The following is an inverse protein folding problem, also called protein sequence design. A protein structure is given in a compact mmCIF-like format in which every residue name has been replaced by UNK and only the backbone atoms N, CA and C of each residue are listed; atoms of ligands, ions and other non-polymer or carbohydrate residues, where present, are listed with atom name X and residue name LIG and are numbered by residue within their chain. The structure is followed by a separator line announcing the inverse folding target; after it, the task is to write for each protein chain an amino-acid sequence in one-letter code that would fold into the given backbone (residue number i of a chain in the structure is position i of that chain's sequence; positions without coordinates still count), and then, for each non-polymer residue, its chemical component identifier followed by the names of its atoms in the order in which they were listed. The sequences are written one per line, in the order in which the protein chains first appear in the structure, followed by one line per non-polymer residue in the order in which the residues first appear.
data_IF_858201965007
#
_entry.id   IF_858201965007
#
_cell.length_a   1.000
_cell.length_b   1.000
_cell.length_c   1.000
_cell.angle_alpha   90.00
_cell.angle_beta   90.00
_cell.angle_gamma   90.00
#
_symmetry.space_group_name_H-M   'P 1'
#
loop_
_entity.id
_entity.type
_entity.pdbx_description
1 polymer ?
#
# COMPACT_ATOMS: atom_id res chain seq x y z
N UNK A 1 26.15 28.72 -55.87
CA UNK A 1 26.35 27.76 -54.83
C UNK A 1 25.52 28.13 -53.68
N UNK A 2 24.25 27.52 -53.48
CA UNK A 2 23.57 27.51 -52.47
C UNK A 2 23.69 26.24 -51.68
N UNK A 3 23.48 26.54 -50.50
CA UNK A 3 24.13 25.66 -49.10
C UNK A 3 22.56 25.33 -48.49
N UNK A 4 21.77 24.43 -48.55
CA UNK A 4 20.86 24.09 -47.82
C UNK A 4 21.34 23.83 -46.07
N UNK A 5 20.20 24.45 -45.49
CA UNK A 5 20.41 24.19 -44.19
C UNK A 5 20.29 22.95 -43.87
N UNK A 6 20.84 22.26 -42.79
CA UNK A 6 20.76 21.00 -42.40
C UNK A 6 18.88 20.85 -41.36
N UNK A 7 18.34 20.60 -41.91
CA UNK A 7 16.90 20.07 -40.75
C UNK A 7 17.16 19.34 -39.87
N UNK A 8 17.57 19.66 -38.37
CA UNK A 8 17.56 18.97 -37.25
C UNK A 8 16.04 18.80 -36.64
N UNK A 9 15.89 17.43 -36.91
CA UNK A 9 15.25 16.46 -36.38
C UNK A 9 15.24 16.73 -34.77
N UNK A 10 13.93 17.28 -34.36
CA UNK A 10 13.69 17.31 -33.04
C UNK A 10 13.12 16.01 -32.55
N UNK A 11 13.43 15.42 -31.44
CA UNK A 11 13.30 13.89 -31.02
C UNK A 11 11.66 14.31 -30.96
N UNK A 12 11.05 13.19 -31.60
CA UNK A 12 9.00 12.70 -31.74
C UNK A 12 8.73 12.85 -30.51
N UNK A 13 7.82 13.45 -29.54
CA UNK A 13 7.27 13.43 -28.01
C UNK A 13 7.04 12.08 -27.82
N UNK A 14 7.23 11.10 -26.62
CA UNK A 14 7.06 10.24 -26.14
C UNK A 14 5.46 10.08 -25.71
N UNK A 15 4.94 8.97 -26.13
CA UNK A 15 3.83 9.01 -26.77
C UNK A 15 3.31 8.73 -25.44
N UNK A 16 2.21 9.61 -24.77
CA UNK A 16 1.39 10.21 -23.71
C UNK A 16 1.37 8.95 -23.20
N UNK A 17 1.38 8.52 -22.07
CA UNK A 17 0.95 7.51 -21.05
C UNK A 17 -1.04 7.18 -21.24
N UNK A 18 -1.68 6.36 -22.41
CA UNK A 18 -3.07 6.34 -22.46
C UNK A 18 -2.86 5.00 -22.05
N UNK A 19 -3.49 5.36 -20.88
CA UNK A 19 -4.21 4.34 -20.04
C UNK A 19 -5.64 4.12 -20.23
N UNK A 20 -6.19 3.45 -21.43
CA UNK A 20 -7.73 3.17 -21.40
C UNK A 20 -7.83 1.83 -20.97
N UNK A 21 -9.01 2.19 -20.39
CA UNK A 21 -9.66 1.15 -19.94
C UNK A 21 -9.99 1.06 -18.52
N UNK A 22 -11.04 0.52 -17.90
CA UNK A 22 -11.23 0.58 -16.43
C UNK A 22 -10.23 -0.17 -15.86
N UNK A 23 -9.12 0.85 -14.87
CA UNK A 23 -8.08 -0.03 -14.06
C UNK A 23 -8.52 -1.38 -12.93
N UNK A 24 -10.02 -1.40 -12.58
CA UNK A 24 -10.04 -2.56 -11.74
C UNK A 24 -10.23 -3.51 -12.76
N UNK A 25 -10.82 -3.50 -14.10
CA UNK A 25 -10.81 -4.50 -15.22
C UNK A 25 -9.22 -4.83 -15.75
N UNK A 26 -8.01 -3.90 -16.05
CA UNK A 26 -6.88 -4.40 -15.66
C UNK A 26 -6.38 -5.11 -14.47
N UNK A 27 -6.72 -5.17 -13.52
CA UNK A 27 -6.33 -5.77 -12.01
C UNK A 27 -7.00 -7.16 -12.41
N UNK A 28 -8.27 -7.32 -12.85
CA UNK A 28 -8.72 -8.21 -12.64
C UNK A 28 -8.02 -9.54 -13.60
N UNK A 29 -7.40 -9.30 -15.01
CA UNK A 29 -7.06 -9.75 -16.07
C UNK A 29 -5.22 -10.53 -15.02
N UNK A 30 -4.99 -9.12 -13.92
CA UNK A 30 -3.61 -9.75 -13.58
C UNK A 30 -4.21 -10.58 -12.34
N UNK A 31 -5.20 -10.49 -12.02
CA UNK A 31 -5.54 -11.23 -11.02
C UNK A 31 -6.60 -12.40 -10.74
N UNK A 32 -6.25 -13.32 -12.13
CA UNK A 32 -7.36 -14.08 -12.62
C UNK A 32 -6.33 -15.68 -12.04
N UNK A 33 -5.35 -15.07 -11.72
CA UNK A 33 -4.40 -16.15 -11.32
C UNK A 33 -4.84 -17.08 -9.90
N UNK A 34 -4.55 -18.42 -9.80
CA UNK A 34 -5.05 -19.20 -9.03
C UNK A 34 -4.35 -18.45 -7.45
N UNK A 35 -2.92 -18.25 -7.64
CA UNK A 35 -2.02 -16.92 -6.23
C UNK A 35 -3.50 -16.12 -5.60
N UNK A 36 -4.04 -15.37 -6.24
CA UNK A 36 -4.68 -14.67 -5.57
C UNK A 36 -6.53 -15.12 -5.51
N UNK A 37 -7.24 -15.92 -5.74
CA UNK A 37 -8.06 -16.45 -5.03
C UNK A 37 -7.79 -17.31 -3.83
N UNK A 38 -6.09 -17.08 -3.30
CA UNK A 38 -5.66 -18.07 -2.40
C UNK A 38 -5.90 -16.14 -1.55
N UNK A 39 -5.18 -15.27 -1.75
CA UNK A 39 -5.00 -14.00 -1.29
C UNK A 39 -6.19 -13.19 -0.83
N UNK A 40 -7.04 -13.71 -1.75
CA UNK A 40 -9.08 -13.62 -0.81
C UNK A 40 -9.03 -13.78 -0.18
N UNK A 41 -9.06 -15.44 0.51
CA UNK A 41 -9.04 -15.81 1.58
C UNK A 41 -7.92 -15.68 2.46
N UNK A 42 -6.90 -15.08 2.25
CA UNK A 42 -5.64 -14.07 2.83
C UNK A 42 -6.60 -12.96 3.97
N UNK A 43 -6.93 -12.13 3.19
CA UNK A 43 -7.82 -11.00 3.94
C UNK A 43 -8.88 -11.52 4.79
N UNK A 44 -9.65 -13.09 4.68
CA UNK A 44 -10.72 -13.04 5.39
C UNK A 44 -9.72 -13.70 6.58
N UNK A 45 -8.92 -12.78 7.39
CA UNK A 45 -8.41 -13.37 8.54
C UNK A 45 -9.59 -12.50 9.48
N UNK A 46 -10.09 -13.82 9.93
CA UNK A 46 -11.30 -13.74 11.34
C UNK A 46 -10.75 -12.77 12.22
N UNK A 47 -10.99 -11.77 12.24
CA UNK A 47 -11.24 -11.12 13.19
C UNK A 47 -12.06 -11.00 13.91
N UNK A 48 -12.38 -12.06 15.12
CA UNK A 48 -13.44 -12.44 16.19
C UNK A 48 -13.61 -11.02 16.90
N UNK A 49 -14.71 -10.39 16.05
CA UNK A 49 -15.54 -9.50 16.64
C UNK A 49 -16.02 -10.01 18.02
N UNK A 50 -15.17 -9.07 18.88
CA UNK A 50 -16.33 -9.46 20.42
C UNK A 50 -17.75 -8.94 20.51
N UNK A 51 -18.12 -8.70 19.40
CA UNK A 51 -19.55 -8.39 19.49
C UNK A 51 -20.68 -9.59 18.68
N UNK A 52 -21.21 -10.00 19.44
CA UNK A 52 -22.15 -10.76 18.61
C UNK A 52 -23.25 -10.80 18.11
N UNK A 53 -23.29 -10.47 17.16
CA UNK A 53 -24.76 -10.28 16.58
C UNK A 53 -25.09 -10.62 15.00
N UNK A 54 -25.94 -10.46 14.52
CA UNK A 54 -26.81 -11.12 13.46
C UNK A 54 -25.91 -11.12 12.50
N UNK A 55 -24.99 -11.81 11.78
CA UNK A 55 -24.33 -12.19 10.63
C UNK A 55 -24.83 -13.04 9.84
N UNK A 56 -24.59 -13.33 8.65
CA UNK A 56 -24.56 -14.34 7.49
C UNK A 56 -24.65 -15.59 7.65
N UNK A 57 -23.08 -15.16 7.95
CA UNK A 57 -22.01 -16.68 8.24
C UNK A 57 -22.50 -17.45 9.78
N UNK A 58 -22.92 -18.74 9.69
CA UNK A 58 -23.06 -19.69 10.78
C UNK A 58 -21.88 -20.34 11.12
N UNK A 59 -21.64 -19.59 12.72
CA UNK A 59 -20.20 -20.58 13.41
C UNK A 59 -20.10 -21.30 14.13
N UNK A 60 -20.56 -20.71 14.82
CA UNK A 60 -21.40 -22.21 15.83
C UNK A 60 -22.41 -22.18 16.65
N UNK A 61 -23.18 -23.60 17.37
CA UNK A 61 -23.78 -23.77 18.38
C UNK A 61 -23.71 -23.61 19.48
N UNK A 62 -23.93 -22.44 20.62
CA UNK A 62 -23.17 -22.47 21.88
C UNK A 62 -24.84 -22.50 23.15
N UNK A 63 -24.73 -23.20 24.08
CA UNK A 63 -25.54 -23.27 25.22
C UNK A 63 -25.89 -21.72 25.20
N UNK A 64 -26.86 -21.73 25.44
CA UNK A 64 -28.42 -20.03 25.68
C UNK A 64 -27.53 -19.95 27.57
N UNK A 65 -27.51 -18.41 27.11
CA UNK A 65 -27.34 -18.00 28.71
C UNK A 65 -28.45 -16.82 28.64
N UNK A 66 -28.70 -16.50 30.32
CA UNK A 66 -29.70 -15.52 30.41
C UNK A 66 -28.93 -14.03 29.73
N UNK A 67 -29.73 -13.65 28.78
CA UNK A 67 -29.20 -12.28 28.07
C UNK A 67 -29.17 -12.51 26.72
N UNK A 68 -29.30 -13.63 26.19
CA UNK A 68 -28.84 -13.74 24.73
C UNK A 68 -30.67 -13.76 23.97
N UNK A 69 -29.99 -13.32 22.66
CA UNK A 69 -31.77 -12.60 22.09
C UNK A 69 -32.21 -14.45 21.51
N UNK A 70 -33.55 -14.75 22.01
CA UNK A 70 -34.70 -15.53 22.00
C UNK A 70 -34.79 -16.28 20.54
N UNK A 71 -34.32 -15.55 19.38
CA UNK A 71 -34.74 -15.12 18.33
C UNK A 71 -34.04 -15.66 17.76
N UNK A 72 -32.59 -16.20 18.24
CA UNK A 72 -31.44 -16.83 17.33
C UNK A 72 -31.42 -18.27 17.73
N UNK A 73 -32.08 -18.95 18.90
CA UNK A 73 -31.97 -20.23 19.17
C UNK A 73 -32.64 -21.85 18.00
N UNK A 74 -31.58 -22.10 18.34
CA UNK A 74 -32.06 -23.21 17.42
C UNK A 74 -32.79 -24.84 17.78
N UNK A 75 -34.20 -24.40 17.22
CA UNK A 75 -35.00 -25.55 18.70
C UNK A 75 -35.31 -26.95 17.67
N UNK A 76 -34.56 -26.97 16.66
CA UNK A 76 -33.83 -28.51 15.86
C UNK A 76 -32.75 -28.76 16.72
N UNK A 77 -31.72 -28.35 16.57
CA UNK A 77 -30.57 -28.50 17.47
C UNK A 77 -30.50 -28.75 18.80
N UNK A 78 -31.81 -27.67 19.67
CA UNK A 78 -31.84 -28.12 20.77
C UNK A 78 -32.33 -28.91 21.67
N UNK A 79 -33.63 -29.98 20.83
CA UNK A 79 -34.46 -30.82 20.40
C UNK A 79 -33.16 -32.19 20.82
N UNK A 80 -31.96 -31.63 19.97
CA UNK A 80 -30.99 -33.12 19.91
C UNK A 80 -30.11 -33.00 20.88
N UNK A 81 -29.17 -32.03 21.45
CA UNK A 81 -29.02 -31.76 22.44
C UNK A 81 -29.10 -31.75 23.83
N UNK A 82 -30.83 -31.29 24.29
CA UNK A 82 -31.29 -31.70 25.31
C UNK A 82 -31.50 -30.42 25.92
N UNK A 83 -30.95 -29.31 25.75
CA UNK A 83 -30.77 -27.96 26.20
C UNK A 83 -30.45 -26.66 25.30
N UNK A 84 -31.54 -25.96 25.15
CA UNK A 84 -31.27 -24.31 24.47
C UNK A 84 -30.26 -24.45 23.89
N UNK A 85 -29.85 -24.20 22.89
CA UNK A 85 -28.41 -23.74 22.11
C UNK A 85 -29.11 -22.85 21.15
N UNK A 86 -28.56 -21.68 21.10
CA UNK A 86 -27.92 -20.35 20.37
C UNK A 86 -27.22 -20.42 18.94
N UNK A 87 -27.41 -20.35 17.97
CA UNK A 87 -27.07 -20.15 16.23
C UNK A 87 -25.76 -18.86 17.12
N UNK A 88 -24.59 -19.00 16.83
CA UNK A 88 -23.97 -17.64 17.00
C UNK A 88 -23.59 -17.49 15.65
N UNK A 89 -23.78 -16.25 15.11
CA UNK A 89 -23.53 -16.05 13.79
C UNK A 89 -22.01 -15.22 14.11
N UNK A 90 -21.10 -15.31 12.94
CA UNK A 90 -19.81 -14.39 13.12
C UNK A 90 -20.42 -13.23 12.20
N UNK A 91 -20.27 -12.02 13.11
CA UNK A 91 -20.65 -10.90 12.25
C UNK A 91 -18.86 -10.59 11.77
N UNK A 92 -18.82 -10.69 10.24
CA UNK A 92 -17.47 -10.49 9.72
C UNK A 92 -17.35 -8.96 9.60
N UNK A 93 -16.92 -8.35 10.19
CA UNK A 93 -16.45 -6.84 10.66
C UNK A 93 -15.83 -6.77 9.80
N UNK A 94 -16.16 -6.17 8.55
CA UNK A 94 -15.11 -5.65 7.24
C UNK A 94 -14.62 -4.39 7.84
N UNK A 95 -13.15 -4.67 7.90
CA UNK A 95 -12.14 -3.46 8.54
C UNK A 95 -12.17 -2.90 7.30
N UNK A 96 -12.59 -1.02 7.10
CA UNK A 96 -12.19 -0.22 6.19
C UNK A 96 -10.96 -0.58 6.01
N UNK A 97 -10.82 -0.73 4.05
CA UNK A 97 -9.20 -0.31 4.03
C UNK A 97 -9.34 0.98 3.89
N UNK A 98 -7.73 1.79 4.31
CA UNK A 98 -6.63 3.47 4.32
C UNK A 98 -6.09 3.11 3.61
N UNK A 99 -6.35 3.54 2.45
CA UNK A 99 -4.59 3.60 1.72
C UNK A 99 -4.39 5.12 1.35
N UNK A 100 -2.87 4.67 2.48
CA UNK A 100 -2.08 5.82 3.09
C UNK A 100 -1.37 5.99 1.89
N UNK A 101 -0.96 6.67 1.04
CA UNK A 101 -0.53 7.15 0.05
C UNK A 101 0.87 8.04 0.06
N UNK A 102 2.10 7.92 0.33
CA UNK A 102 3.19 9.02 0.09
C UNK A 102 3.08 9.16 -1.28
N UNK A 103 3.29 10.92 -1.86
CA UNK A 103 2.96 11.54 -3.17
C UNK A 103 4.27 12.08 -2.81
N UNK A 104 5.16 12.26 -2.79
CA UNK A 104 6.20 13.24 -2.50
C UNK A 104 7.25 12.65 -3.59
N UNK A 105 8.45 13.21 -4.34
CA UNK A 105 8.83 13.34 -5.48
C UNK A 105 9.88 12.19 -5.65
N UNK A 106 10.10 11.21 -4.66
CA UNK A 106 10.75 9.99 -4.44
C UNK A 106 10.09 9.42 -5.17
N UNK A 107 8.80 9.15 -5.22
CA UNK A 107 7.89 8.45 -6.15
C UNK A 107 8.23 8.65 -7.22
N UNK A 108 8.84 9.81 -8.12
CA UNK A 108 8.80 9.90 -9.63
C UNK A 108 10.33 9.30 -9.87
N UNK A 109 11.09 8.53 -9.12
CA UNK A 109 12.40 7.92 -9.35
C UNK A 109 12.09 6.60 -10.29
N UNK A 110 12.85 5.71 -10.78
CA UNK A 110 12.78 4.22 -11.24
C UNK A 110 12.96 3.36 -9.99
N UNK A 111 12.13 2.77 -10.11
CA UNK A 111 12.50 1.08 -9.61
C UNK A 111 13.47 -0.28 -10.22
N UNK A 112 14.22 -0.43 -8.94
CA UNK A 112 15.52 -1.74 -10.08
C UNK A 112 15.27 -2.60 -11.36
N UNK A 113 13.87 -2.19 -11.81
CA UNK A 113 13.51 -3.23 -13.06
C UNK A 113 13.20 -2.33 -14.05
N UNK A 114 13.68 -0.85 -13.92
CA UNK A 114 13.40 -0.04 -15.00
C UNK A 114 12.52 0.74 -15.24
N UNK A 115 11.36 0.20 -14.15
CA UNK A 115 9.57 0.82 -14.24
C UNK A 115 9.66 1.51 -13.05
N UNK A 116 8.69 3.25 -13.87
CA UNK A 116 8.33 4.13 -12.81
C UNK A 116 7.57 3.71 -11.95
N UNK A 117 8.24 3.78 -10.68
CA UNK A 117 7.54 4.11 -9.27
C UNK A 117 6.28 4.21 -9.25
N UNK A 118 5.97 5.41 -10.18
CA UNK A 118 4.07 5.49 -9.70
C UNK A 118 3.36 5.22 -10.77
N UNK A 119 3.71 3.99 -11.24
CA UNK A 119 2.91 2.84 -12.03
C UNK A 119 2.79 1.50 -11.02
N UNK A 120 4.31 1.39 -9.86
CA UNK A 120 3.73 0.36 -8.85
C UNK A 120 3.69 1.19 -7.78
N UNK A 121 3.15 2.18 -7.63
CA UNK A 121 2.38 2.39 -6.81
C UNK A 121 0.55 2.87 -6.78
N UNK A 122 0.47 3.03 -7.99
CA UNK A 122 -0.78 2.76 -9.11
C UNK A 122 -1.30 1.30 -8.72
N UNK A 123 0.03 0.60 -9.24
CA UNK A 123 -0.66 -0.88 -9.53
C UNK A 123 -1.04 -1.72 -8.22
N UNK A 124 -0.15 -0.94 -7.02
CA UNK A 124 -0.63 -1.68 -5.47
C UNK A 124 -1.35 -1.11 -5.28
N UNK A 125 -1.60 0.32 -5.45
CA UNK A 125 -3.82 0.73 -4.44
C UNK A 125 -4.26 -0.05 -5.28
N UNK A 126 -4.35 -0.15 -6.95
CA UNK A 126 -5.71 -1.15 -7.60
C UNK A 126 -5.25 -2.10 -7.44
N UNK A 127 -4.63 -3.28 -6.92
CA UNK A 127 -4.68 -4.62 -6.11
C UNK A 127 -5.27 -4.64 -4.65
N UNK A 128 -5.13 -3.44 -3.98
CA UNK A 128 -6.11 -3.38 -2.79
C UNK A 128 -7.35 -3.09 -2.53
N UNK A 129 -7.71 -2.01 -3.63
CA UNK A 129 -8.97 -1.54 -3.84
C UNK A 129 -10.08 -2.36 -4.56
N UNK A 130 -9.02 -3.70 -4.94
CA UNK A 130 -10.04 -4.65 -5.82
C UNK A 130 -10.37 -5.34 -5.28
N UNK A 131 -9.20 -5.74 -4.09
CA UNK A 131 -9.29 -6.57 -2.94
C UNK A 131 -10.75 -6.25 -1.73
N UNK A 132 -10.63 -5.06 -1.81
CA UNK A 132 -11.19 -4.54 -0.47
C UNK A 132 -13.08 -4.72 -1.23
N UNK A 133 -13.15 -4.35 -2.91
CA UNK A 133 -14.40 -4.51 -3.32
C UNK A 133 -14.76 -5.64 -3.62
N UNK A 134 -13.85 -6.86 -3.42
CA UNK A 134 -14.65 -8.00 -3.67
C UNK A 134 -15.35 -8.88 -2.31
N UNK A 135 -14.64 -8.04 -1.59
CA UNK A 135 -14.90 -8.78 0.21
C UNK A 135 -16.45 -7.63 0.41
N UNK A 136 -16.43 -6.63 -0.13
CA UNK A 136 -17.29 -5.69 0.17
C UNK A 136 -17.00 -4.16 0.78
N UNK A 137 -15.90 -4.78 1.21
CA UNK A 137 -15.39 -3.20 2.02
C UNK A 137 -15.69 -1.91 1.39
N UNK A 138 -14.75 -0.47 2.53
CA UNK A 138 -15.23 0.60 2.52
C UNK A 138 -13.74 0.71 2.05
N UNK A 139 -13.40 1.76 1.06
CA UNK A 139 -12.02 1.95 0.71
C UNK A 139 -12.09 3.59 1.15
N UNK A 140 -10.94 4.40 2.13
CA UNK A 140 -10.53 5.60 2.34
C UNK A 140 -9.29 5.92 1.40
N UNK A 141 -9.26 6.91 1.22
CA UNK A 141 -7.58 7.62 1.04
C UNK A 141 -7.09 8.69 1.95
N UNK A 142 -5.81 8.41 2.43
CA UNK A 142 -5.14 9.46 2.73
C UNK A 142 -3.67 9.57 1.62
N UNK A 143 -3.29 10.60 0.80
CA UNK A 143 -2.54 11.23 0.00
C UNK A 143 -1.57 12.00 0.61
N UNK A 144 -0.63 12.37 0.77
CA UNK A 144 0.66 13.36 1.14
C UNK A 144 1.82 13.73 0.71
N UNK A 145 2.08 15.06 0.32
CA UNK A 145 3.49 15.35 0.31
C UNK A 145 3.67 16.24 1.11
N UNK A 146 4.73 16.97 1.38
CA UNK A 146 5.22 17.91 2.14
C UNK A 146 4.37 19.26 1.67
N UNK A 147 3.65 19.47 0.49
CA UNK A 147 2.88 20.49 0.23
C UNK A 147 1.25 20.06 -0.08
N UNK A 148 1.23 18.62 0.38
CA UNK A 148 -0.78 18.47 -0.20
C UNK A 148 -1.25 17.55 0.83
N UNK A 149 -1.88 17.73 1.38
CA UNK A 149 -2.94 16.14 1.80
C UNK A 149 -4.45 16.32 1.52
N UNK A 150 -4.31 15.25 0.45
CA UNK A 150 -5.73 14.71 -0.20
C UNK A 150 -6.32 13.93 0.73
N UNK A 151 -7.55 13.92 1.53
CA UNK A 151 -8.13 12.69 1.84
C UNK A 151 -9.50 12.36 1.64
N UNK A 152 -9.90 11.03 1.32
CA UNK A 152 -11.55 10.52 0.75
C UNK A 152 -12.08 9.96 1.79
N UNK A 153 -13.03 9.94 2.58
CA UNK A 153 -14.19 9.17 3.28
C UNK A 153 -13.98 8.00 3.09
N UNK A 154 -14.28 6.51 4.12
CA UNK A 154 -14.46 5.55 3.51
C UNK A 154 -15.58 5.45 2.71
N UNK A 155 -16.04 4.79 1.63
CA UNK A 155 -17.27 4.69 0.81
C UNK A 155 -16.84 2.97 0.26
N UNK A 156 -18.03 1.85 -0.14
CA UNK A 156 -18.21 1.08 -0.77
C UNK A 156 -18.16 1.76 -2.17
N UNK A 157 -17.73 0.30 -3.38
CA UNK A 157 -18.50 0.75 -4.62
C UNK A 157 -17.44 0.89 -5.38
N UNK A 158 -17.13 0.50 -6.65
CA UNK A 158 -16.29 0.36 -7.91
C UNK A 158 -16.23 1.60 -8.16
N UNK A 159 -17.28 2.61 -8.42
CA UNK A 159 -17.06 4.06 -8.44
C UNK A 159 -16.23 4.63 -7.72
N UNK A 160 -16.44 4.66 -6.55
CA UNK A 160 -15.24 5.23 -5.43
C UNK A 160 -13.90 4.92 -5.85
N UNK A 161 -14.24 3.81 -5.78
CA UNK A 161 -12.58 2.99 -6.03
C UNK A 161 -12.00 3.66 -6.97
N UNK A 162 -12.54 3.61 -8.11
CA UNK A 162 -11.88 4.21 -9.27
C UNK A 162 -11.48 5.88 -9.25
N UNK A 163 -12.55 6.86 -8.18
CA UNK A 163 -12.32 7.77 -7.94
C UNK A 163 -10.96 7.95 -7.21
N UNK A 164 -10.39 7.12 -6.12
CA UNK A 164 -9.49 7.19 -5.53
C UNK A 164 -8.12 7.22 -6.28
N UNK A 165 -8.40 5.93 -7.36
CA UNK A 165 -7.59 5.73 -8.07
C UNK A 165 -6.50 7.28 -8.84
N UNK A 166 -7.61 7.71 -9.56
CA UNK A 166 -7.85 8.31 -10.28
C UNK A 166 -7.15 10.13 -9.57
N UNK A 167 -7.69 9.88 -7.96
CA UNK A 167 -6.88 11.15 -7.19
C UNK A 167 -5.42 10.69 -7.29
N UNK A 168 -4.94 9.95 -6.54
CA UNK A 168 -3.71 8.90 -6.35
C UNK A 168 -2.88 9.36 -7.96
N UNK A 169 -2.89 8.79 -8.78
CA UNK A 169 -2.34 9.04 -10.05
C UNK A 169 -2.63 10.21 -10.32
N UNK A 170 -3.58 11.20 -10.40
CA UNK A 170 -3.36 12.78 -10.42
C UNK A 170 -2.35 13.50 -9.68
N UNK A 171 -2.15 13.39 -8.79
CA UNK A 171 -1.20 13.51 -7.77
C UNK A 171 0.57 13.13 -8.02
N UNK A 172 0.51 11.82 -8.37
CA UNK A 172 1.61 11.27 -8.89
C UNK A 172 2.24 12.11 -10.10
N UNK A 173 1.29 12.23 -11.08
CA UNK A 173 1.33 12.85 -12.50
C UNK A 173 1.74 14.24 -12.11
N UNK A 174 1.44 15.32 -11.03
CA UNK A 174 1.85 15.86 -10.89
C UNK A 174 3.38 16.44 -10.68
N UNK A 175 3.94 15.13 -10.27
CA UNK A 175 5.41 15.38 -9.54
C UNK A 175 6.32 15.53 -11.08
N UNK A 176 5.56 15.33 -12.46
CA UNK A 176 6.55 15.27 -13.24
C UNK A 176 5.64 15.79 -14.79
N UNK A 177 6.61 16.43 -15.64
CA UNK A 177 5.99 16.97 -16.56
C UNK A 177 7.17 16.24 -17.98
N UNK A 178 6.10 15.36 -18.63
CA UNK A 178 6.80 14.37 -19.50
C UNK A 178 7.96 13.43 -18.69
N UNK A 179 9.10 13.21 -18.73
CA UNK A 179 9.69 12.70 -17.96
C UNK A 179 10.87 13.19 -17.26
N UNK A 180 10.52 14.29 -16.69
CA UNK A 180 11.24 15.80 -15.92
C UNK A 180 10.38 15.95 -15.01
N UNK A 181 11.22 15.50 -13.85
CA UNK A 181 10.55 16.35 -12.32
C UNK A 181 10.58 17.76 -12.38
N UNK A 182 9.20 18.06 -12.06
CA UNK A 182 8.74 19.41 -11.76
C UNK A 182 9.62 20.57 -10.91
N UNK A 183 10.13 21.25 -11.35
CA UNK A 183 10.60 22.10 -10.43
C UNK A 183 10.43 22.86 -9.18
N UNK A 184 10.69 22.59 -8.06
CA UNK A 184 10.22 22.81 -6.66
C UNK A 184 8.91 21.53 -6.44
N UNK A 185 8.96 20.40 -6.88
CA UNK A 185 8.35 19.22 -7.17
C UNK A 185 8.42 19.26 -5.23
N UNK A 186 7.20 18.75 -4.89
CA UNK A 186 7.75 18.76 -3.27
C UNK A 186 8.19 17.11 -2.84
N UNK A 187 8.71 17.35 -1.43
CA UNK A 187 9.30 15.88 -0.86
C UNK A 187 8.31 15.19 0.18
N UNK A 188 8.77 13.93 0.20
CA UNK A 188 7.69 13.27 1.13
C UNK A 188 7.50 13.78 2.41
N UNK A 189 6.33 13.10 2.71
CA UNK A 189 6.25 14.14 4.30
C UNK A 189 5.09 12.71 5.29
N UNK A 190 6.04 12.23 5.31
CA UNK A 190 5.72 10.72 5.98
C UNK A 190 4.90 11.21 6.98
N UNK A 191 5.36 12.26 8.01
CA UNK A 191 4.88 12.43 9.40
C UNK A 191 3.77 12.89 9.21
N UNK A 192 3.29 13.81 8.35
CA UNK A 192 2.52 14.23 7.91
C UNK A 192 1.45 13.24 7.82
N UNK A 193 1.49 12.63 6.51
CA UNK A 193 0.37 11.20 6.05
C UNK A 193 -0.04 10.56 7.71
N UNK A 194 0.90 10.00 8.20
CA UNK A 194 0.50 9.23 9.52
C UNK A 194 -0.01 9.79 10.91
N UNK A 195 -0.20 11.10 10.79
CA UNK A 195 -0.61 11.84 11.62
C UNK A 195 -2.33 12.24 11.11
N UNK A 196 -2.34 12.55 9.93
CA UNK A 196 -3.71 12.66 8.84
C UNK A 196 -4.38 11.31 9.45
N UNK A 197 -4.09 10.21 9.02
CA UNK A 197 -4.55 8.91 9.26
C UNK A 197 -4.85 8.45 10.52
N UNK A 198 -4.08 9.04 11.85
CA UNK A 198 -4.41 8.72 12.85
C UNK A 198 -5.52 9.84 13.56
N UNK A 199 -5.46 10.72 12.64
CA UNK A 199 -6.56 12.36 13.53
C UNK A 199 -7.48 11.93 13.06
N UNK A 200 -7.55 11.39 11.53
CA UNK A 200 -8.97 10.91 10.73
C UNK A 200 -10.11 10.23 10.75
N UNK A 201 -9.41 9.24 10.78
CA UNK A 201 -10.42 8.02 10.77
C UNK A 201 -9.54 7.50 12.02
N UNK A 202 -10.78 7.26 13.51
CA UNK A 202 -10.43 6.79 14.49
C UNK A 202 -11.38 5.37 14.63
N UNK A 203 -12.41 4.59 13.62
CA UNK A 203 -12.29 3.20 13.53
C UNK A 203 -11.31 2.22 13.20
N UNK A 204 -11.11 1.16 13.88
CA UNK A 204 -10.51 0.37 13.66
C UNK A 204 -10.56 0.09 12.50
N UNK A 205 -9.35 0.09 11.19
CA UNK A 205 -9.09 0.03 9.84
C UNK A 205 -7.85 -0.86 9.57
N UNK A 206 -7.97 -1.38 8.46
CA UNK A 206 -6.55 -1.95 7.43
C UNK A 206 -5.81 -0.57 7.12
N UNK A 207 -4.86 -0.42 7.36
CA UNK A 207 -4.06 1.01 6.70
C UNK A 207 -3.01 0.15 6.03
N UNK A 208 -2.90 0.21 4.59
CA UNK A 208 -1.75 0.09 3.59
C UNK A 208 -0.95 1.65 3.52
N UNK A 209 0.31 1.50 3.86
CA UNK A 209 1.06 2.76 4.12
C UNK A 209 1.82 2.24 2.72
N UNK A 210 1.74 2.99 1.88
CA UNK A 210 2.52 2.93 0.17
C UNK A 210 3.37 4.00 0.15
N UNK A 211 5.24 3.51 0.58
CA UNK A 211 5.89 4.72 0.32
C UNK A 211 7.29 3.81 -0.39
N UNK A 212 8.23 4.70 -0.03
CA UNK A 212 10.11 3.63 -0.66
C UNK A 212 10.60 3.05 0.26
N UNK A 213 11.48 2.36 0.28
CA UNK A 213 12.59 2.08 0.72
C UNK A 213 13.17 2.74 1.99
N UNK A 214 13.19 3.97 1.77
CA UNK A 214 14.28 5.00 3.09
C UNK A 214 12.85 5.22 3.72
N UNK A 215 12.42 5.15 3.51
CA UNK A 215 10.93 5.29 4.78
C UNK A 215 9.99 3.98 5.39
N UNK A 216 9.58 4.01 6.31
CA UNK A 216 9.60 4.92 7.67
C UNK A 216 11.25 5.71 8.39
N UNK A 217 11.77 7.04 7.60
CA UNK A 217 13.13 7.23 8.37
C UNK A 217 13.27 7.64 9.94
N UNK A 218 13.51 7.33 10.63
CA UNK A 218 13.25 7.64 12.42
C UNK A 218 14.78 8.54 12.37
N UNK A 219 15.38 8.81 11.97
CA UNK A 219 17.14 8.99 11.72
C UNK A 219 16.59 11.09 11.68
N UNK A 220 15.92 11.00 10.40
CA UNK A 220 15.01 12.26 9.89
C UNK A 220 13.67 12.55 10.34
N UNK A 221 13.07 11.95 10.67
CA UNK A 221 11.98 12.62 11.54
C UNK A 221 11.73 11.82 12.58
N UNK A 222 11.95 12.21 13.86
CA UNK A 222 11.88 11.15 15.31
C UNK A 222 10.17 10.79 15.25
N UNK A 223 9.44 11.62 14.75
CA UNK A 223 7.73 12.09 15.10
C UNK A 223 7.43 10.89 14.45
N UNK A 224 8.09 10.37 13.39
CA UNK A 224 7.48 8.85 12.59
C UNK A 224 7.67 7.97 13.37
N UNK A 225 8.32 7.61 14.75
CA UNK A 225 8.48 6.22 15.31
C UNK A 225 7.37 6.45 16.02
N UNK A 226 6.83 7.28 16.96
CA UNK A 226 5.71 7.88 17.44
C UNK A 226 4.35 7.61 16.93
N UNK A 227 3.98 8.07 15.95
CA UNK A 227 3.26 7.90 15.05
C UNK A 227 2.92 6.59 14.55
N UNK A 228 3.76 5.58 13.69
CA UNK A 228 3.78 4.28 13.80
C UNK A 228 3.30 3.76 15.05
N UNK A 229 4.33 4.03 15.95
CA UNK A 229 3.17 3.69 17.02
C UNK A 229 1.98 3.26 17.66
N UNK A 230 1.44 4.80 17.43
CA UNK A 230 -0.17 5.12 17.86
C UNK A 230 -0.73 4.42 16.66
N UNK A 231 -0.68 4.65 16.10
CA UNK A 231 -0.99 3.54 14.32
C UNK A 231 -1.17 2.46 14.46
N UNK A 232 -0.02 1.36 15.16
CA UNK A 232 -0.42 0.15 14.95
C UNK A 232 -1.02 -0.21 16.45
N UNK A 233 -1.25 0.51 17.36
CA UNK A 233 -1.88 0.29 18.65
C UNK A 233 -3.65 0.49 18.27
N UNK A 234 -3.93 1.06 17.32
CA UNK A 234 -5.34 1.64 16.80
C UNK A 234 -6.09 0.91 15.27
N UNK A 235 -5.04 0.46 14.34
CA UNK A 235 -5.13 -0.33 13.10
C UNK A 235 -4.32 -1.26 13.28
N UNK A 236 -4.82 -2.07 12.11
CA UNK A 236 -3.97 -3.31 11.48
C UNK A 236 -2.86 -2.21 10.37
N UNK A 237 -1.74 -2.08 10.64
CA UNK A 237 -0.72 -1.13 9.41
C UNK A 237 -0.02 -2.80 8.97
N UNK A 238 0.33 -2.06 7.94
CA UNK A 238 0.96 -3.02 6.85
C UNK A 238 1.68 -1.83 5.90
N UNK A 239 2.98 -1.82 5.57
CA UNK A 239 4.06 -1.32 4.94
C UNK A 239 4.35 -2.08 3.28
N UNK A 240 3.67 -1.29 2.44
CA UNK A 240 4.50 -1.31 1.08
C UNK A 240 5.48 -0.74 0.49
N UNK A 241 6.61 -0.77 0.47
CA UNK A 241 7.75 -0.33 0.07
C UNK A 241 7.84 -0.02 -1.56
N UNK A 242 8.20 0.78 -2.16
CA UNK A 242 8.69 0.78 -3.31
C UNK A 242 10.11 0.73 -3.59
N UNK A 243 10.72 -0.23 -4.08
CA UNK A 243 12.17 -0.28 -4.09
C UNK A 243 13.05 1.26 -5.19
N UNK A 244 14.06 1.54 -5.00
CA UNK A 244 14.59 2.21 -5.62
C UNK A 244 15.37 1.95 -6.47
N UNK A 245 15.70 2.32 -7.72
CA UNK A 245 16.96 2.25 -8.84
C UNK A 245 18.32 2.95 -7.60
N UNK A 246 19.33 1.98 -7.90
CA UNK A 246 20.76 2.37 -7.99
C UNK A 246 21.26 3.73 -8.95
N UNK A 247 21.16 4.55 -8.38
CA UNK A 247 22.01 5.70 -9.44
C UNK A 247 23.21 5.84 -9.91
N UNK A 248 23.79 5.07 -9.47
CA UNK A 248 25.54 4.67 -9.58
C UNK A 248 25.88 3.21 -9.90
N UNK A 249 24.91 2.37 -10.38
CA UNK A 249 24.75 1.08 -10.86
C UNK A 249 25.94 1.19 -12.16
N UNK A 250 26.47 0.48 -12.36
CA UNK A 250 27.33 0.24 -13.46
C UNK A 250 26.60 -0.06 -14.64
N UNK A 251 27.15 0.59 -16.29
CA UNK A 251 26.74 0.52 -17.30
C UNK A 251 25.00 1.10 -17.71
N UNK A 252 24.61 2.12 -16.89
CA UNK A 252 23.27 2.70 -16.77
C UNK A 252 23.65 3.35 -17.53
N UNK A 253 22.35 4.64 -18.94
CA UNK A 253 23.10 5.56 -19.25
C UNK A 253 22.45 6.82 -18.18
N UNK A 254 22.08 7.85 -18.85
CA UNK A 254 21.46 9.17 -17.66
C UNK A 254 21.11 9.09 -16.72
N UNK A 255 21.68 8.84 -15.45
CA UNK A 255 20.64 8.73 -14.60
C UNK A 255 20.66 10.15 -13.86
N UNK A 256 19.43 10.52 -13.15
CA UNK A 256 18.44 11.50 -12.45
C UNK A 256 18.66 11.25 -10.68
N UNK A 257 19.12 12.18 -10.15
CA UNK A 257 18.82 12.27 -8.61
C UNK A 257 17.44 13.32 -8.31
N UNK A 258 16.23 12.29 -7.93
CA UNK A 258 15.41 13.12 -7.28
C UNK A 258 15.39 13.94 -6.48
N UNK A 259 16.43 13.76 -6.00
CA UNK A 259 16.23 14.62 -4.60
C UNK A 259 17.00 16.63 -4.96
N UNK A 260 18.04 15.61 -5.76
CA UNK A 260 18.44 17.20 -6.21
C UNK A 260 18.16 18.03 -7.18
N UNK A 261 16.82 17.11 -7.81
CA UNK A 261 16.86 17.48 -9.61
C UNK A 261 17.46 17.90 -10.34
N UNK A 262 18.54 17.14 -10.50
CA UNK A 262 19.84 17.29 -11.28
C UNK A 262 20.26 15.76 -11.39
N UNK A 263 20.88 15.49 -13.01
CA UNK A 263 21.90 15.16 -13.58
C UNK A 263 23.03 14.66 -12.67
N UNK A 264 22.91 13.04 -12.46
CA UNK A 264 24.01 12.62 -11.62
C UNK A 264 25.37 12.86 -12.71
N UNK A 265 26.57 13.60 -12.90
CA UNK A 265 27.51 13.62 -13.16
C UNK A 265 28.14 12.51 -13.66
N UNK A 266 28.71 12.16 -15.22
CA UNK A 266 29.33 10.52 -15.86
C UNK A 266 30.68 10.29 -14.75
N UNK A 267 31.72 11.27 -14.16
CA UNK A 267 32.32 11.07 -13.80
C UNK A 267 32.38 10.12 -12.09
N UNK A 268 30.75 10.68 -11.55
CA UNK A 268 30.58 10.29 -10.41
C UNK A 268 29.71 8.87 -10.56
N UNK A 269 29.61 8.40 -11.58
CA UNK A 269 29.02 7.64 -12.20
C UNK A 269 30.55 6.45 -12.44
N UNK A 270 31.20 6.57 -12.80
CA UNK A 270 32.49 5.86 -13.17
C UNK A 270 33.07 5.34 -11.61
N UNK A 271 32.72 6.59 -10.72
CA UNK A 271 33.82 6.02 -9.22
C UNK A 271 33.05 4.60 -8.74
N UNK A 272 33.54 3.90 -8.78
CA UNK A 272 33.34 2.67 -8.71
C UNK A 272 34.00 2.28 -6.79
N UNK A 273 34.14 3.45 -6.17
CA UNK A 273 34.29 3.22 -4.72
C UNK A 273 33.24 4.29 -3.96
N UNK A 274 32.93 5.46 -4.82
CA UNK A 274 31.65 6.12 -4.43
C UNK A 274 30.21 5.26 -4.73
N UNK A 275 29.99 4.48 -5.75
CA UNK A 275 29.23 3.93 -6.19
C UNK A 275 29.22 2.73 -4.70
N UNK A 276 30.14 2.06 -4.43
CA UNK A 276 30.12 0.97 -3.39
C UNK A 276 29.51 1.54 -2.03
N UNK A 277 30.01 2.78 -1.95
CA UNK A 277 29.66 3.81 -0.45
C UNK A 277 28.30 4.23 -0.43
N UNK A 278 27.77 4.42 -1.37
CA UNK A 278 26.29 4.73 -1.47
C UNK A 278 25.77 3.49 -1.13
N UNK A 279 26.07 2.68 -2.28
CA UNK A 279 24.61 0.97 -1.98
C UNK A 279 25.15 0.64 -0.30
N UNK A 280 26.00 0.73 0.03
CA UNK A 280 26.65 0.30 1.57
C UNK A 280 25.45 1.54 2.86
N UNK A 281 25.42 2.91 2.33
CA UNK A 281 24.82 3.73 3.16
C UNK A 281 22.85 3.63 2.99
N UNK A 282 22.79 2.55 1.57
CA UNK A 282 21.63 3.07 1.19
C UNK A 282 20.96 1.49 2.14
N UNK A 283 21.58 0.37 1.95
CA UNK A 283 21.73 -1.17 2.15
C UNK A 283 21.53 -0.27 4.09
N UNK A 284 22.14 0.33 4.74
CA UNK A 284 22.50 0.56 6.51
C UNK A 284 20.94 1.03 6.39
N UNK A 285 20.61 1.94 5.38
CA UNK A 285 19.13 2.93 5.76
C UNK A 285 17.89 1.93 5.79
N UNK A 286 17.75 0.72 4.18
CA UNK A 286 16.96 -0.18 4.52
C UNK A 286 16.79 -1.19 5.79
N UNK A 287 17.84 -1.30 6.16
CA UNK A 287 18.29 -2.23 7.35
C UNK A 287 17.72 -1.08 8.64
N UNK A 288 17.91 0.11 9.12
CA UNK A 288 17.55 0.36 9.51
C UNK A 288 15.74 0.71 9.66
N UNK A 289 15.23 1.00 8.61
CA UNK A 289 13.50 0.91 8.13
C UNK A 289 13.05 -0.50 8.60
N UNK A 290 13.75 -1.85 8.16
CA UNK A 290 13.33 -2.99 8.08
C UNK A 290 13.37 -3.42 9.64
N UNK A 291 14.72 -2.92 10.74
CA UNK A 291 14.80 -2.79 11.58
C UNK A 291 13.36 -2.47 12.71
N UNK A 292 13.21 -0.93 12.08
CA UNK A 292 11.77 -0.49 13.21
C UNK A 292 10.78 -0.84 12.77
N UNK A 293 10.42 -1.25 11.60
CA UNK A 293 8.81 -2.29 11.50
C UNK A 293 8.76 -3.23 11.48
N UNK A 294 9.55 -3.82 11.92
CA UNK A 294 9.57 -5.50 12.67
C UNK A 294 9.67 -5.31 13.93
N UNK A 295 10.44 -4.20 14.99
CA UNK A 295 10.02 -4.05 16.52
C UNK A 295 8.79 -3.95 16.28
N UNK A 296 8.10 -2.92 15.83
CA UNK A 296 6.24 -2.82 16.08
C UNK A 296 5.64 -3.95 14.98
N UNK A 297 6.27 -5.11 14.99
CA UNK A 297 5.19 -5.93 14.42
C UNK A 297 4.53 -5.34 13.00
N UNK A 298 5.09 -4.59 12.47
CA UNK A 298 4.47 -3.84 11.27
C UNK A 298 5.22 -5.20 10.11
N UNK A 299 3.71 -5.75 9.33
CA UNK A 299 4.39 -6.43 8.45
C UNK A 299 4.40 -5.37 7.39
N UNK A 300 5.37 -5.67 6.26
CA UNK A 300 6.44 -4.93 4.83
C UNK A 300 7.03 -5.56 4.42
N UNK A 301 6.78 -5.38 3.16
CA UNK A 301 7.30 -5.92 1.88
C UNK A 301 7.80 -5.01 0.78
N UNK A 302 9.00 -5.22 -0.13
CA UNK A 302 9.55 -4.18 -0.77
C UNK A 302 9.13 -4.32 -2.32
N UNK A 303 8.28 -3.75 -3.20
CA UNK A 303 8.12 -3.92 -4.87
C UNK A 303 9.06 -3.65 -5.65
N UNK A 304 9.69 -4.22 -6.00
CA UNK A 304 10.86 -4.16 -6.74
C UNK A 304 10.63 -4.12 -8.40
N UNK A 305 9.22 -4.54 -8.90
CA UNK A 305 8.86 -4.42 -10.53
C UNK A 305 7.19 -5.22 -10.44
N UNK A 306 6.41 -4.56 -11.29
CA UNK A 306 5.36 -5.16 -11.53
C UNK A 306 5.37 -6.72 -11.71
N UNK A 307 6.04 -7.44 -12.43
CA UNK A 307 5.94 -8.94 -12.49
C UNK A 307 6.17 -9.82 -11.04
N UNK A 308 6.65 -8.71 -10.26
CA UNK A 308 6.88 -9.79 -8.62
C UNK A 308 5.63 -9.38 -7.96
N UNK A 309 4.92 -7.92 -8.26
CA UNK A 309 4.22 -7.20 -7.14
C UNK A 309 2.94 -7.98 -6.30
N UNK A 310 2.39 -9.29 -7.27
CA UNK A 310 1.24 -9.97 -6.77
C UNK A 310 1.53 -10.44 -5.80
N UNK A 311 2.51 -11.45 -6.08
CA UNK A 311 3.19 -12.47 -5.37
C UNK A 311 3.44 -11.90 -4.19
N UNK A 312 4.32 -10.66 -3.91
CA UNK A 312 4.67 -10.19 -3.08
C UNK A 312 3.30 -9.45 -1.52
N UNK A 313 3.24 -8.99 -2.47
CA UNK A 313 1.44 -8.53 -1.76
C UNK A 313 0.58 -10.04 -1.06
N UNK A 314 0.61 -11.24 -1.94
CA UNK A 314 0.24 -12.28 -1.35
C UNK A 314 0.94 -12.88 -0.33
N UNK A 315 2.52 -13.23 -0.12
CA UNK A 315 3.17 -13.17 0.76
C UNK A 315 2.87 -12.55 2.03
N UNK A 316 2.87 -11.45 1.83
CA UNK A 316 2.84 -10.19 3.25
C UNK A 316 1.47 -10.32 3.88
N UNK A 317 0.31 -10.61 3.25
CA UNK A 317 -0.87 -10.68 3.12
C UNK A 317 -1.08 -12.04 3.82
N UNK A 318 -0.61 -13.33 3.36
CA UNK A 318 0.02 -14.66 4.07
C UNK A 318 0.56 -14.71 5.63
N UNK A 319 1.73 -13.65 5.67
CA UNK A 319 2.30 -13.35 7.28
C UNK A 319 1.27 -12.52 8.21
N UNK A 320 0.90 -11.61 7.81
CA UNK A 320 -0.28 -10.74 8.98
C UNK A 320 -1.47 -11.90 9.33
N UNK A 321 -1.83 -12.49 8.03
CA UNK A 321 -2.98 -13.70 8.59
C UNK A 321 -2.07 -14.30 9.86
N UNK A 322 -1.03 -14.69 9.75
CA UNK A 322 -0.37 -16.03 10.76
C UNK A 322 -0.19 -15.00 12.36
N UNK A 323 0.70 -13.88 11.96
CA UNK A 323 0.81 -12.84 13.19
C UNK A 323 -0.72 -12.47 13.86
N UNK A 324 -1.67 -12.36 13.21
CA UNK A 324 -2.95 -11.91 13.93
C UNK A 324 -3.64 -12.73 15.01
N UNK A 325 -3.80 -14.33 14.34
CA UNK A 325 -3.52 -15.84 14.93
C UNK A 325 -3.00 -15.64 16.11
N UNK A 326 -1.46 -15.67 16.55
CA UNK A 326 -0.66 -15.25 17.35
C UNK A 326 -1.03 -14.55 18.29
N UNK A 327 -1.32 -13.51 17.93
CA UNK A 327 -2.14 -12.58 18.87
C UNK A 327 -3.19 -12.81 19.46
N UNK A 328 -4.20 -13.34 19.36
CA UNK A 328 -5.83 -13.73 19.56
C UNK A 328 -5.48 -14.57 20.48
N UNK A 329 -4.45 -15.15 20.69
CA UNK A 329 -4.75 -16.49 21.56
C UNK A 329 -3.84 -16.09 23.24
N UNK A 330 -3.41 -14.80 23.61
CA UNK A 330 -3.65 -14.12 24.82
C UNK A 330 -4.03 -13.59 25.28
N UNK A 331 -5.28 -13.11 25.69
CA UNK A 331 -5.95 -12.34 25.86
C UNK A 331 -7.11 -13.06 26.77
#
# INVERSE_FOLDING_TARGET
MTSDPVSANAPEPAPARRRSGSRVARVRGRLSLPTLRRSTSLLDGRHRSVFVGHGQDFDDLSAYRPGDDVTDIDWKASARIGQPVIKRYQRESNLPLVLAVDTGRTMAAQAPSGEDKRDLVLAVAEVFAYLARLRGDTVALVAADAARVVSRPPRAGSEHAEMILSLVERQLDALTRGDELVPGAPGPALSTLLERVGTWHRRRSLVVLITDTSHPDAGSDPAVTDRLRRLSAQHELITIQIADDTPLAPGRGRARDVELAGEVPAFLREDAKLAAGLAATEEARRAAVTALLDARHIEHTAIRSDATLVDSIATLLARQRLASRRGGGRR
#
